data_IF_629264393414
#
_entry.id   IF_629264393414
#
_cell.length_a   1.000
_cell.length_b   1.000
_cell.length_c   1.000
_cell.angle_alpha   90.00
_cell.angle_beta   90.00
_cell.angle_gamma   90.00
#
_symmetry.space_group_name_H-M   'P 1'
#
loop_
_entity.id
_entity.type
_entity.pdbx_description
1 polymer ?
#
# COMPACT_ATOMS: atom_id res chain seq x y z
N UNK A 1 -9.58 -25.39 -33.74
CA UNK A 1 -9.54 -23.76 -33.01
C UNK A 1 -9.99 -23.91 -31.54
N UNK A 2 -10.79 -24.84 -30.91
CA UNK A 2 -11.32 -25.27 -29.72
C UNK A 2 -9.54 -25.38 -29.13
N UNK A 3 -8.59 -26.33 -29.03
CA UNK A 3 -7.86 -26.84 -28.74
C UNK A 3 -6.68 -25.99 -28.31
N UNK A 4 -6.33 -24.56 -29.24
CA UNK A 4 -5.20 -23.93 -28.92
C UNK A 4 -5.63 -22.47 -27.76
N UNK A 5 -7.30 -22.41 -27.84
CA UNK A 5 -7.92 -21.43 -26.73
C UNK A 5 -8.21 -22.08 -25.15
N UNK A 6 -8.29 -23.76 -25.33
CA UNK A 6 -8.06 -24.49 -24.12
C UNK A 6 -6.57 -24.32 -23.45
N UNK A 7 -5.81 -24.03 -24.36
CA UNK A 7 -4.48 -24.31 -23.47
C UNK A 7 -4.16 -22.64 -23.38
N UNK A 8 -4.53 -21.63 -23.80
CA UNK A 8 -4.11 -20.72 -23.41
C UNK A 8 -4.82 -19.97 -22.41
N UNK A 9 -5.85 -20.43 -22.62
CA UNK A 9 -7.09 -20.61 -20.68
C UNK A 9 -6.05 -21.31 -19.68
N UNK A 10 -6.18 -22.02 -19.93
CA UNK A 10 -4.56 -22.94 -18.84
C UNK A 10 -3.44 -22.54 -18.47
N UNK A 11 -2.66 -22.16 -19.72
CA UNK A 11 -1.69 -21.27 -19.05
C UNK A 11 -2.06 -20.12 -18.32
N UNK A 12 -3.17 -18.98 -18.33
CA UNK A 12 -3.53 -18.12 -17.72
C UNK A 12 -3.90 -18.34 -16.95
N UNK A 13 -4.82 -19.33 -16.58
CA UNK A 13 -4.75 -19.74 -15.00
C UNK A 13 -4.10 -20.28 -14.54
N UNK A 14 -2.77 -21.12 -14.68
CA UNK A 14 -1.90 -21.26 -14.11
C UNK A 14 -0.71 -20.24 -13.82
N UNK A 15 -0.45 -18.90 -14.84
CA UNK A 15 0.21 -17.90 -14.50
C UNK A 15 -0.60 -16.96 -13.17
N UNK A 16 -2.23 -17.28 -13.48
CA UNK A 16 -2.82 -16.55 -11.79
C UNK A 16 -2.46 -17.07 -10.82
N UNK A 17 -2.27 -18.81 -10.58
CA UNK A 17 -2.36 -19.44 -9.71
C UNK A 17 -1.08 -19.14 -9.22
N UNK A 18 0.30 -19.43 -10.19
CA UNK A 18 1.83 -18.88 -9.58
C UNK A 18 1.48 -17.48 -9.27
N UNK A 19 1.03 -16.61 -9.56
CA UNK A 19 0.97 -15.18 -9.34
C UNK A 19 0.56 -14.96 -7.86
N UNK A 20 -0.81 -15.63 -7.68
CA UNK A 20 -0.76 -16.28 -6.45
C UNK A 20 -0.55 -17.02 -4.79
N UNK A 21 0.53 -17.70 -5.20
CA UNK A 21 1.09 -18.59 -4.76
C UNK A 21 2.19 -17.97 -4.29
N UNK A 22 2.97 -17.06 -5.27
CA UNK A 22 4.69 -16.50 -4.90
C UNK A 22 3.77 -15.13 -4.10
N UNK A 23 2.62 -14.51 -3.84
CA UNK A 23 2.28 -13.12 -2.94
C UNK A 23 2.13 -13.90 -1.89
N UNK A 24 1.52 -15.61 -1.80
CA UNK A 24 1.28 -15.95 -0.69
C UNK A 24 2.48 -16.38 0.56
N UNK A 25 3.91 -16.91 -0.65
CA UNK A 25 4.72 -17.14 0.17
C UNK A 25 5.84 -16.29 0.85
N UNK A 26 5.96 -15.00 0.34
CA UNK A 26 6.65 -13.90 0.42
C UNK A 26 5.56 -12.86 1.56
N UNK A 27 4.75 -13.11 2.07
CA UNK A 27 3.83 -12.88 3.00
C UNK A 27 3.75 -13.56 4.46
N UNK A 28 4.33 -14.84 4.31
CA UNK A 28 4.21 -15.57 5.76
C UNK A 28 5.72 -15.53 6.59
N UNK A 29 6.70 -15.10 6.21
CA UNK A 29 7.70 -15.42 6.88
C UNK A 29 8.98 -14.50 7.06
N UNK A 30 8.62 -13.08 6.24
CA UNK A 30 10.17 -11.82 6.43
C UNK A 30 9.33 -11.43 7.49
N UNK A 31 10.27 -10.55 8.21
CA UNK A 31 10.32 -9.75 9.13
C UNK A 31 10.59 -8.15 8.60
N UNK A 32 9.90 -7.74 9.17
CA UNK A 32 9.79 -6.25 8.61
C UNK A 32 10.97 -5.85 7.50
N UNK A 33 11.40 -5.07 6.67
CA UNK A 33 12.67 -4.31 5.60
C UNK A 33 12.92 -3.23 6.93
N UNK A 34 14.45 -3.64 7.67
CA UNK A 34 14.85 -2.73 8.13
C UNK A 34 15.59 -1.77 7.07
N UNK A 35 14.69 -0.90 6.63
CA UNK A 35 15.23 -0.01 5.67
C UNK A 35 14.92 1.11 5.96
N UNK A 36 16.11 2.36 6.72
CA UNK A 36 15.96 3.37 7.23
C UNK A 36 15.77 4.84 5.94
N UNK A 37 15.83 4.41 4.81
CA UNK A 37 15.83 5.07 4.13
C UNK A 37 14.77 5.97 2.96
N UNK A 38 13.86 4.50 2.86
CA UNK A 38 12.35 4.71 2.16
C UNK A 38 11.63 5.81 3.07
N UNK A 39 11.32 6.87 2.52
CA UNK A 39 10.45 8.10 3.27
C UNK A 39 9.07 7.73 2.62
N UNK A 40 8.07 7.84 3.10
CA UNK A 40 6.86 8.19 2.67
C UNK A 40 6.52 9.32 2.65
N UNK A 41 6.16 10.04 1.05
CA UNK A 41 5.52 11.20 0.72
C UNK A 41 5.13 11.71 -0.26
N UNK A 42 4.31 12.79 -0.06
CA UNK A 42 3.67 12.94 -1.73
C UNK A 42 4.51 13.12 -2.64
N UNK A 43 5.65 14.22 -2.35
CA UNK A 43 6.53 14.32 -3.31
C UNK A 43 7.25 13.13 -4.00
N UNK A 44 7.54 11.91 -3.65
CA UNK A 44 7.49 11.32 -4.24
C UNK A 44 6.73 10.34 -5.55
N UNK A 45 5.83 10.69 -5.49
CA UNK A 45 4.34 10.46 -6.74
C UNK A 45 4.79 10.36 -7.88
N UNK A 46 4.86 9.73 -8.86
CA UNK A 46 5.13 9.98 -10.36
C UNK A 46 4.10 10.44 -11.25
N UNK A 47 3.01 9.47 -10.63
CA UNK A 47 1.76 9.26 -11.37
C UNK A 47 0.70 9.65 -10.50
N UNK A 48 -0.22 10.48 -11.06
CA UNK A 48 -1.72 11.15 -11.00
C UNK A 48 -2.20 9.57 -10.72
N UNK A 49 -2.51 9.41 -9.32
CA UNK A 49 -3.63 7.97 -8.65
C UNK A 49 -5.04 7.96 -8.67
N UNK A 50 -5.80 7.97 -9.52
CA UNK A 50 -7.47 8.04 -9.41
C UNK A 50 -8.39 6.88 -9.08
N UNK A 51 -9.24 6.57 -7.67
CA UNK A 51 -9.54 5.29 -7.98
C UNK A 51 -11.14 5.57 -8.26
N UNK A 52 -11.61 4.89 -9.19
CA UNK A 52 -12.93 5.07 -9.49
C UNK A 52 -13.79 3.41 -9.67
N UNK A 53 -14.58 3.43 -8.90
CA UNK A 53 -15.21 1.85 -8.79
C UNK A 53 -16.79 2.24 -8.25
N UNK A 54 -17.64 1.15 -8.41
CA UNK A 54 -18.58 1.09 -8.41
C UNK A 54 -19.35 1.32 -6.62
N UNK A 55 -20.69 1.95 -6.54
CA UNK A 55 -21.06 2.02 -5.42
C UNK A 55 -20.64 0.81 -4.42
N UNK A 56 -20.11 1.45 -3.24
CA UNK A 56 -20.37 2.34 -2.01
C UNK A 56 -19.03 3.04 -2.12
N UNK A 57 -17.68 2.67 -3.66
CA UNK A 57 -17.14 3.30 -3.61
C UNK A 57 -16.83 4.96 -4.35
N UNK A 58 -16.83 5.61 -3.65
CA UNK A 58 -16.24 7.44 -4.64
C UNK A 58 -14.62 7.31 -5.45
N UNK A 59 -15.36 8.62 -6.79
CA UNK A 59 -13.58 8.54 -7.31
C UNK A 59 -12.93 9.35 -5.92
N UNK A 60 -11.86 9.09 -6.28
CA UNK A 60 -10.93 9.33 -5.25
C UNK A 60 -9.42 10.37 -5.66
N UNK A 61 -8.89 11.07 -5.46
CA UNK A 61 -7.65 11.27 -6.39
C UNK A 61 -6.88 11.27 -4.55
N UNK A 62 -5.86 9.92 -4.93
CA UNK A 62 -4.83 9.82 -3.83
C UNK A 62 -3.80 10.58 -3.71
N UNK A 63 -3.18 11.39 -4.39
CA UNK A 63 -2.56 12.35 -4.11
C UNK A 63 -3.02 12.98 -3.41
N UNK A 64 -3.88 13.89 -3.08
CA UNK A 64 -4.67 15.05 -2.83
C UNK A 64 -4.59 14.18 -1.49
N UNK A 65 -5.26 13.19 -0.67
CA UNK A 65 -5.22 12.23 0.66
C UNK A 65 -3.91 12.12 1.08
N UNK A 66 -2.79 12.18 0.25
CA UNK A 66 -1.55 12.28 0.34
C UNK A 66 -0.58 13.45 0.76
N UNK A 67 -1.16 14.08 0.29
CA UNK A 67 -0.79 16.02 0.35
C UNK A 67 -1.51 16.10 1.33
N UNK A 68 -2.44 15.96 2.12
CA UNK A 68 -3.11 16.44 2.94
C UNK A 68 -3.08 15.38 4.32
N UNK A 69 -2.49 14.33 4.11
CA UNK A 69 -1.96 13.71 5.45
C UNK A 69 -0.42 13.85 6.06
N UNK A 70 -0.71 13.90 7.51
CA UNK A 70 0.88 14.75 8.00
C UNK A 70 1.59 13.25 8.74
N UNK A 71 2.86 12.70 8.33
CA UNK A 71 3.17 11.68 9.15
C UNK A 71 3.84 12.16 10.18
N UNK A 72 3.81 11.13 11.25
CA UNK A 72 4.29 11.24 12.49
C UNK A 72 5.98 10.66 12.19
N UNK A 73 7.09 12.12 13.01
CA UNK A 73 8.46 11.99 12.92
C UNK A 73 8.94 10.52 12.79
N UNK A 74 8.58 10.35 14.00
CA UNK A 74 8.96 9.10 14.93
C UNK A 74 8.66 8.16 14.48
N UNK A 75 7.61 7.65 13.64
CA UNK A 75 6.92 6.62 13.01
C UNK A 75 7.91 5.73 11.85
N UNK A 76 8.27 4.73 12.25
CA UNK A 76 8.86 3.66 10.73
C UNK A 76 8.53 3.88 9.55
N UNK A 77 8.83 3.67 8.51
CA UNK A 77 8.20 3.65 6.89
C UNK A 77 7.15 2.64 7.28
N UNK A 78 7.24 1.68 7.48
CA UNK A 78 5.78 0.87 7.72
C UNK A 78 4.86 1.12 8.82
N UNK A 79 4.89 2.14 9.35
CA UNK A 79 4.02 2.73 10.47
C UNK A 79 3.68 3.93 9.47
N UNK A 80 4.18 4.61 8.79
CA UNK A 80 4.02 6.00 7.72
C UNK A 80 2.90 5.27 6.99
N UNK A 81 3.58 4.30 6.36
CA UNK A 81 2.42 3.88 4.85
C UNK A 81 0.68 3.62 5.50
N UNK A 82 1.18 2.98 6.49
CA UNK A 82 -0.18 2.00 7.62
C UNK A 82 -0.67 3.51 7.75
N UNK A 83 -0.24 4.52 8.24
CA UNK A 83 -1.19 5.47 8.51
C UNK A 83 -1.96 6.59 7.34
N UNK A 84 -0.92 6.56 6.29
CA UNK A 84 -1.61 7.29 5.19
C UNK A 84 -2.73 6.09 4.34
N UNK A 85 -2.42 5.17 4.16
CA UNK A 85 -3.67 4.05 3.82
C UNK A 85 -4.80 4.23 5.03
N UNK A 86 -4.59 4.37 5.97
CA UNK A 86 -5.62 4.64 7.19
C UNK A 86 -6.49 6.02 6.73
N UNK A 87 -5.64 6.95 6.67
CA UNK A 87 -6.42 8.25 5.68
C UNK A 87 -7.23 8.50 4.53
N UNK A 88 -6.59 7.26 3.65
CA UNK A 88 -6.87 7.38 2.30
C UNK A 88 -8.54 6.62 2.68
N UNK A 89 -8.38 5.30 3.10
CA UNK A 89 -9.80 4.56 3.72
C UNK A 89 -10.90 5.11 3.69
N UNK A 90 -10.28 5.82 4.46
CA UNK A 90 -11.34 6.68 5.75
C UNK A 90 -11.96 7.93 5.30
N UNK A 91 -11.78 7.99 3.74
CA UNK A 91 -12.33 8.73 2.42
C UNK A 91 -13.09 8.47 1.13
N UNK A 92 -12.75 6.96 0.94
CA UNK A 92 -13.16 6.32 -0.38
C UNK A 92 -14.24 5.58 -0.46
N UNK A 93 -15.64 6.01 0.80
CA UNK A 93 -16.66 5.52 0.47
C UNK A 93 -17.57 6.45 0.98
N UNK A 94 -18.89 6.53 0.60
CA UNK A 94 -20.19 7.16 0.71
C UNK A 94 -21.30 6.10 1.15
N UNK A 95 -21.83 5.92 2.40
CA UNK A 95 -21.66 6.78 3.54
C UNK A 95 -19.88 6.51 3.86
N UNK A 96 -19.44 7.10 4.59
CA UNK A 96 -17.63 7.00 5.29
C UNK A 96 -17.81 5.57 5.82
N UNK A 97 -19.19 5.12 6.23
CA UNK A 97 -18.17 3.67 7.52
C UNK A 97 -18.89 2.32 6.64
N UNK A 98 -19.20 2.63 5.24
CA UNK A 98 -19.09 1.24 4.52
C UNK A 98 -17.71 0.80 3.87
N UNK A 99 -16.90 1.44 4.09
CA UNK A 99 -15.45 0.85 4.01
C UNK A 99 -15.74 0.05 5.10
N UNK A 100 -15.87 0.23 6.58
CA UNK A 100 -15.90 -0.93 7.37
C UNK A 100 -16.51 -2.27 7.10
N UNK A 101 -17.58 -2.62 5.61
CA UNK A 101 -17.88 -4.06 5.70
C UNK A 101 -16.64 -4.66 4.66
N UNK A 102 -15.60 -4.35 3.98
CA UNK A 102 -14.76 -4.93 3.75
C UNK A 102 -13.71 -5.32 4.19
N UNK A 103 -13.10 -6.67 3.69
CA UNK A 103 -11.58 -6.80 4.25
C UNK A 103 -10.34 -7.20 2.98
N UNK A 104 -9.62 -7.77 3.04
CA UNK A 104 -7.93 -7.68 2.53
C UNK A 104 -8.10 -8.89 2.87
N UNK A 105 -8.40 -9.89 1.83
CA UNK A 105 -7.88 -11.26 1.63
C UNK A 105 -7.31 -11.66 0.66
N UNK A 106 -6.48 -11.96 1.26
CA UNK A 106 -5.25 -12.69 0.41
C UNK A 106 -5.39 -14.37 0.46
N UNK A 107 -5.57 -14.32 -0.58
CA UNK A 107 -6.26 -15.51 -1.28
C UNK A 107 -8.13 -15.88 -1.57
N UNK A 108 -8.67 -15.55 -1.58
CA UNK A 108 -9.76 -15.45 -1.87
C UNK A 108 -10.61 -16.38 -0.34
N UNK A 109 -10.02 -16.67 0.36
CA UNK A 109 -10.17 -17.96 1.54
C UNK A 109 -11.26 -16.47 2.17
N UNK A 110 -12.71 -17.37 2.98
CA UNK A 110 -12.95 -16.66 3.92
C UNK A 110 -12.00 -16.63 4.93
N UNK A 111 -12.17 -15.64 5.53
CA UNK A 111 -11.50 -14.74 6.83
C UNK A 111 -12.68 -15.65 7.65
N UNK A 112 -12.28 -15.40 9.17
CA UNK A 112 -13.09 -15.40 10.81
C UNK A 112 -14.47 -15.15 10.12
N UNK A 113 -14.19 -14.16 9.63
CA UNK A 113 -16.00 -13.49 9.03
C UNK A 113 -16.27 -13.23 8.04
N UNK A 114 -17.31 -14.00 8.04
CA UNK A 114 -17.75 -14.48 7.04
C UNK A 114 -18.81 -13.48 6.14
N UNK A 115 -19.57 -12.33 6.99
CA UNK A 115 -19.97 -11.07 6.79
C UNK A 115 -19.16 -10.38 5.38
N UNK A 116 -17.79 -9.75 5.67
CA UNK A 116 -16.91 -9.23 5.26
C UNK A 116 -17.24 -9.29 3.88
N UNK A 117 -17.16 -8.66 2.95
CA UNK A 117 -16.73 -8.53 1.89
C UNK A 117 -15.30 -8.05 1.19
N UNK A 118 -15.13 -8.61 0.25
CA UNK A 118 -13.71 -8.23 -0.13
C UNK A 118 -13.48 -7.29 -0.42
N UNK A 119 -12.31 -6.60 -0.56
CA UNK A 119 -12.04 -5.02 -1.64
C UNK A 119 -12.00 -5.42 -2.46
N UNK A 120 -12.79 -4.69 -3.17
CA UNK A 120 -12.25 -4.76 -4.82
C UNK A 120 -10.96 -4.81 -5.47
N UNK A 121 -11.00 -5.58 -6.11
CA UNK A 121 -9.11 -5.95 -6.46
C UNK A 121 -8.84 -4.67 -7.17
N UNK A 122 -9.58 -3.61 -8.61
CA UNK A 122 -8.86 -2.93 -9.01
C UNK A 122 -8.65 -1.74 -7.71
N UNK A 123 -9.32 -1.84 -6.71
CA UNK A 123 -9.15 -0.44 -5.48
C UNK A 123 -7.53 -1.21 -4.54
N UNK A 124 -7.79 -2.69 -4.52
CA UNK A 124 -6.79 -3.02 -3.72
C UNK A 124 -5.21 -3.14 -4.43
N UNK A 125 -5.29 -3.32 -5.81
CA UNK A 125 -4.20 -2.70 -6.58
C UNK A 125 -3.78 -1.83 -7.04
N UNK A 126 -4.73 -0.67 -7.18
CA UNK A 126 -4.07 0.95 -7.25
C UNK A 126 -3.81 1.29 -5.53
N UNK A 127 -4.47 0.98 -4.51
CA UNK A 127 -3.59 1.23 -3.36
C UNK A 127 -2.54 0.60 -3.14
N UNK A 128 -1.87 -0.49 -3.49
CA UNK A 128 -0.61 -0.66 -3.29
C UNK A 128 0.18 -0.41 -4.03
N UNK A 129 0.28 -0.22 -5.96
CA UNK A 129 1.09 0.69 -6.51
C UNK A 129 1.18 2.32 -5.83
N UNK A 130 -0.03 3.17 -6.30
CA UNK A 130 0.08 4.19 -4.87
C UNK A 130 1.16 4.02 -3.89
N UNK A 131 0.80 3.05 -2.94
CA UNK A 131 1.83 3.22 -1.95
C UNK A 131 2.86 2.43 -2.28
N UNK A 132 3.80 2.12 -3.18
CA UNK A 132 4.56 2.10 -3.77
C UNK A 132 5.43 3.05 -4.22
N UNK A 133 4.39 4.02 -5.12
CA UNK A 133 4.77 5.39 -5.48
C UNK A 133 5.34 6.57 -4.30
N UNK A 134 4.58 6.27 -3.42
CA UNK A 134 4.05 7.22 -1.93
C UNK A 134 5.87 7.11 -1.53
N UNK A 135 6.43 6.00 -1.81
CA UNK A 135 7.75 5.66 -1.17
C UNK A 135 8.75 5.56 -2.08
N UNK A 136 8.36 5.98 -3.37
CA UNK A 136 9.68 6.55 -4.47
C UNK A 136 9.92 4.99 -5.56
N UNK A 137 8.99 3.78 -5.44
CA UNK A 137 9.24 3.12 -6.02
C UNK A 137 8.06 2.79 -7.02
N UNK A 138 7.52 3.66 -7.23
CA UNK A 138 6.51 3.59 -8.33
C UNK A 138 6.61 3.72 -9.98
N UNK A 139 7.61 4.01 -10.13
CA UNK A 139 8.86 4.02 -11.47
C UNK A 139 8.35 2.31 -12.36
N UNK A 140 8.26 3.20 -13.75
CA UNK A 140 7.53 1.80 -14.55
C UNK A 140 9.24 0.95 -15.19
N UNK A 141 10.15 1.50 -14.67
CA UNK A 141 11.76 1.13 -14.95
C UNK A 141 12.00 -0.29 -14.04
N UNK A 142 11.38 -0.10 -12.67
CA UNK A 142 11.39 -0.87 -11.73
C UNK A 142 10.22 -2.41 -11.69
N UNK A 143 9.57 -2.25 -12.52
CA UNK A 143 8.57 -3.37 -13.00
C UNK A 143 9.39 -4.51 -13.46
N UNK A 144 9.48 -5.47 -13.06
CA UNK A 144 9.90 -6.66 -13.54
C UNK A 144 8.59 -7.11 -15.23
N UNK A 145 9.42 -6.93 -16.65
CA UNK A 145 8.89 -7.72 -17.47
C UNK A 145 8.39 -6.14 -18.43
N UNK A 146 9.02 -5.03 -17.66
CA UNK A 146 8.42 -3.62 -18.46
C UNK A 146 9.23 -3.08 -19.42
N UNK A 147 9.17 -3.20 -20.91
CA UNK A 147 9.87 -2.68 -21.87
C UNK A 147 10.27 -1.27 -21.88
N UNK A 148 10.36 -0.81 -20.65
CA UNK A 148 10.84 0.85 -20.49
C UNK A 148 12.12 0.59 -21.36
N UNK A 149 12.13 2.54 -21.98
CA UNK A 149 13.39 2.89 -23.05
C UNK A 149 13.99 3.48 -21.69
N UNK A 150 15.07 2.94 -21.07
CA UNK A 150 16.04 3.32 -20.27
C UNK A 150 16.88 4.30 -20.44
N UNK A 151 17.07 4.56 -21.86
CA UNK A 151 17.80 5.67 -22.73
C UNK A 151 17.31 7.09 -22.47
N UNK A 152 16.17 7.11 -22.70
CA UNK A 152 15.10 8.41 -22.60
C UNK A 152 14.17 8.69 -21.62
N UNK A 153 14.37 7.44 -20.18
CA UNK A 153 14.37 7.66 -19.37
C UNK A 153 14.85 8.60 -18.00
N UNK A 154 14.04 9.74 -17.47
CA UNK A 154 14.48 10.93 -17.01
C UNK A 154 15.28 10.13 -15.53
N UNK A 155 14.13 9.32 -15.25
CA UNK A 155 14.43 8.56 -13.80
C UNK A 155 15.66 8.09 -13.64
N UNK A 156 16.23 6.60 -14.85
CA UNK A 156 17.12 6.19 -15.07
C UNK A 156 17.93 6.46 -15.19
N UNK A 157 17.88 8.18 -16.09
CA UNK A 157 19.20 9.13 -16.03
C UNK A 157 19.20 9.87 -14.67
N UNK A 158 18.83 9.91 -14.13
CA UNK A 158 19.25 10.07 -12.95
C UNK A 158 19.40 9.74 -11.29
N UNK A 159 19.86 8.11 -11.83
CA UNK A 159 20.43 6.99 -10.68
C UNK A 159 21.59 7.14 -10.65
N UNK A 160 23.06 7.90 -11.70
CA UNK A 160 24.11 8.27 -11.65
C UNK A 160 24.69 8.86 -12.90
N UNK A 161 25.67 8.61 -12.57
CA UNK A 161 26.74 9.36 -13.77
C UNK A 161 27.07 8.34 -14.72
N UNK A 162 27.20 7.34 -14.53
CA UNK A 162 27.96 6.41 -15.53
C UNK A 162 26.60 5.21 -15.56
N UNK A 163 26.75 4.64 -17.00
CA UNK A 163 25.55 3.47 -16.77
C UNK A 163 25.82 2.29 -15.93
N UNK A 164 26.51 1.93 -15.49
CA UNK A 164 27.38 1.21 -14.64
C UNK A 164 26.89 1.34 -12.77
N UNK A 165 27.00 2.40 -12.73
CA UNK A 165 26.11 3.52 -11.63
C UNK A 165 24.47 3.01 -11.10
N UNK A 166 23.93 3.87 -12.96
CA UNK A 166 22.58 3.79 -13.14
C UNK A 166 22.00 2.45 -13.03
N UNK A 167 22.82 1.21 -13.30
CA UNK A 167 22.32 -0.04 -13.72
C UNK A 167 22.36 -0.89 -11.95
N UNK A 168 23.39 -0.18 -11.66
CA UNK A 168 23.30 -1.13 -9.91
C UNK A 168 22.49 -0.59 -8.94
N UNK A 169 22.28 1.16 -9.08
CA UNK A 169 20.98 1.74 -8.38
C UNK A 169 19.68 1.19 -8.68
N UNK A 170 19.50 1.16 -10.08
CA UNK A 170 17.95 0.64 -10.98
C UNK A 170 17.59 -1.11 -10.32
N UNK A 171 18.75 -2.15 -9.79
CA UNK A 171 18.66 -3.04 -9.60
C UNK A 171 18.71 -3.33 -7.59
N UNK A 172 19.20 -2.14 -7.30
CA UNK A 172 18.69 -2.35 -6.15
C UNK A 172 17.50 -1.80 -5.70
N UNK A 173 16.99 -0.93 -6.34
CA UNK A 173 15.44 0.03 -6.44
C UNK A 173 14.68 -1.62 -6.73
N UNK A 174 15.17 -1.78 -7.87
CA UNK A 174 13.83 -3.11 -8.26
C UNK A 174 13.61 -4.59 -6.61
N UNK A 175 15.30 -4.55 -6.36
CA UNK A 175 15.36 -5.23 -5.12
C UNK A 175 14.16 -5.03 -3.91
N UNK A 176 14.67 -3.27 -3.88
CA UNK A 176 14.12 -2.83 -2.65
C UNK A 176 11.92 -2.93 -3.00
N UNK A 177 11.80 -2.73 -4.08
CA UNK A 177 10.52 -2.54 -4.40
C UNK A 177 9.76 -4.33 -4.00
N UNK A 178 10.57 -5.16 -5.03
CA UNK A 178 10.18 -6.88 -4.11
C UNK A 178 10.05 -6.84 -2.99
N UNK A 179 10.89 -6.38 -2.55
CA UNK A 179 10.95 -6.85 -0.04
C UNK A 179 9.98 -6.15 0.43
N UNK A 180 9.63 -4.57 -0.29
CA UNK A 180 8.60 -4.10 -0.02
C UNK A 180 7.08 -3.96 -0.18
N UNK A 181 6.64 -4.97 -1.14
CA UNK A 181 5.91 -4.85 -1.74
C UNK A 181 4.76 -5.75 -0.74
N UNK A 182 5.23 -6.87 -0.13
CA UNK A 182 4.45 -7.81 0.92
C UNK A 182 3.96 -7.03 1.84
N UNK A 183 4.89 -5.87 2.59
CA UNK A 183 4.92 -5.18 3.56
C UNK A 183 3.87 -4.31 3.19
N UNK A 184 3.79 -3.48 1.99
CA UNK A 184 2.37 -2.78 1.58
C UNK A 184 1.27 -3.50 1.72
N UNK A 185 1.33 -4.63 1.62
CA UNK A 185 -0.07 -5.35 1.72
C UNK A 185 -0.71 -5.38 3.00
N UNK A 186 0.50 -6.13 3.82
CA UNK A 186 0.40 -6.08 5.46
C UNK A 186 -0.16 -4.69 5.94
N UNK A 187 0.42 -3.25 5.70
CA UNK A 187 0.27 -2.08 6.35
C UNK A 187 -0.88 -1.83 5.75
N UNK A 188 -1.73 -2.06 4.50
CA UNK A 188 -3.23 -2.24 3.83
C UNK A 188 -3.83 -2.99 4.70
N UNK A 189 -3.84 -4.16 4.82
CA UNK A 189 -5.15 -5.09 5.63
C UNK A 189 -4.57 -4.31 6.92
N UNK A 190 -3.73 -4.50 7.80
CA UNK A 190 -3.62 -3.66 9.13
C UNK A 190 -4.87 -1.79 8.64
N UNK A 191 -4.33 -1.20 8.41
CA UNK A 191 -5.11 0.17 8.00
C UNK A 191 -6.18 -0.43 7.79
N UNK A 192 -6.77 -1.14 7.09
CA UNK A 192 -8.63 -1.43 6.56
C UNK A 192 -9.02 -2.34 8.27
N UNK A 193 -8.30 -3.04 8.88
CA UNK A 193 -7.98 -3.71 10.20
C UNK A 193 -8.34 -2.89 11.18
N UNK A 194 -7.62 -1.70 11.20
CA UNK A 194 -7.53 -0.60 12.54
C UNK A 194 -9.19 0.17 12.01
N UNK A 195 -9.34 0.72 10.51
CA UNK A 195 -10.38 1.59 10.18
C UNK A 195 -11.48 1.04 10.87
N UNK A 196 -11.97 -0.43 10.67
CA UNK A 196 -13.37 -1.28 10.97
C UNK A 196 -13.34 -0.87 12.17
N UNK A 197 -12.36 -0.94 12.82
CA UNK A 197 -12.38 -1.25 14.45
C UNK A 197 -12.65 0.70 14.88
N UNK A 198 -12.80 1.65 14.04
CA UNK A 198 -13.53 2.80 14.34
C UNK A 198 -14.55 3.09 14.57
N UNK A 199 -14.76 3.91 15.26
CA UNK A 199 -15.95 4.57 15.21
C UNK A 199 -16.47 5.97 14.38
N UNK A 200 -17.01 5.52 13.67
CA UNK A 200 -17.52 6.99 12.84
C UNK A 200 -18.87 7.47 13.58
N UNK A 201 -18.74 9.10 13.84
CA UNK A 201 -19.49 10.04 14.42
C UNK A 201 -20.41 10.86 13.03
N UNK A 202 -21.67 10.41 12.69
CA UNK A 202 -22.12 10.71 12.15
C UNK A 202 -22.92 12.66 12.21
N UNK A 203 -22.55 12.78 13.74
CA UNK A 203 -23.11 13.83 14.23
C UNK A 203 -21.92 15.06 13.11
N UNK A 204 -20.80 14.51 13.68
CA UNK A 204 -19.71 15.73 13.09
C UNK A 204 -18.94 15.37 11.87
N UNK A 205 -19.09 14.69 11.31
CA UNK A 205 -18.93 13.89 10.06
C UNK A 205 -17.13 13.28 10.22
N UNK A 206 -16.93 12.76 11.50
CA UNK A 206 -15.74 12.13 11.93
C UNK A 206 -15.43 10.93 12.13
N UNK A 207 -14.47 10.72 12.26
CA UNK A 207 -13.33 9.05 12.50
C UNK A 207 -12.77 9.38 13.81
N UNK A 208 -13.16 8.57 15.29
CA UNK A 208 -12.97 8.09 16.26
C UNK A 208 -12.24 6.99 16.40
N UNK A 209 -10.96 7.28 16.80
CA UNK A 209 -10.32 5.62 16.91
C UNK A 209 -10.64 4.75 18.24
N UNK A 210 -10.19 4.07 18.08
CA UNK A 210 -10.59 2.97 19.47
C UNK A 210 -10.60 3.49 20.50
N UNK A 211 -10.93 2.91 22.09
CA UNK A 211 -10.30 3.11 23.13
C UNK A 211 -9.04 1.99 23.49
N UNK A 212 -9.03 0.99 22.81
CA UNK A 212 -7.90 0.28 22.90
C UNK A 212 -6.31 0.89 21.93
N UNK A 213 -6.82 2.01 20.60
CA UNK A 213 -6.17 2.28 20.11
C UNK A 213 -5.39 3.64 20.71
N UNK A 214 -6.37 4.56 21.36
CA UNK A 214 -6.18 5.59 22.51
C UNK A 214 -5.32 5.08 23.22
N UNK A 215 -5.63 4.00 24.06
CA UNK A 215 -4.35 3.94 25.01
C UNK A 215 -3.31 3.43 24.66
N UNK A 216 -3.14 3.29 23.70
CA UNK A 216 -1.59 2.68 22.53
C UNK A 216 -1.39 3.82 22.14
N UNK A 217 -1.66 4.62 21.45
CA UNK A 217 -1.39 5.82 20.54
C UNK A 217 -1.04 7.02 22.38
N UNK A 218 -1.86 7.02 23.26
CA UNK A 218 -1.57 7.48 24.70
C UNK A 218 -0.14 7.02 24.99
N UNK A 219 0.41 5.26 24.95
CA UNK A 219 1.37 5.33 25.81
C UNK A 219 2.50 5.85 25.09
N UNK A 220 2.45 5.70 23.55
CA UNK A 220 3.52 5.85 22.67
C UNK A 220 3.82 7.39 22.90
N UNK A 221 3.05 8.41 23.29
CA UNK A 221 2.73 9.48 22.61
C UNK A 221 3.96 10.28 24.38
N UNK A 222 3.22 9.22 25.48
CA UNK A 222 4.04 9.45 26.94
C UNK A 222 5.38 9.26 26.64
N UNK A 223 5.72 8.08 26.57
CA UNK A 223 7.01 7.48 25.96
C UNK A 223 7.77 8.60 25.35
N UNK A 224 7.15 9.31 24.43
CA UNK A 224 8.14 10.57 23.31
C UNK A 224 8.24 11.65 24.43
N UNK A 225 7.88 12.01 25.52
CA UNK A 225 7.50 13.13 26.00
C UNK A 225 8.67 12.77 27.66
N UNK A 226 8.40 11.20 27.44
CA UNK A 226 9.89 11.07 29.13
C UNK A 226 11.13 11.06 28.37
N UNK A 227 11.50 10.59 27.26
CA UNK A 227 12.95 11.08 26.61
C UNK A 227 13.24 12.33 26.24
N UNK A 228 12.90 12.83 26.26
CA UNK A 228 12.48 14.47 25.60
C UNK A 228 13.12 15.63 26.87
N UNK A 229 13.24 14.98 28.44
CA UNK A 229 13.33 15.39 29.73
C UNK A 229 14.21 14.76 29.95
N UNK A 230 15.14 13.93 29.49
CA UNK A 230 16.52 13.26 30.10
C UNK A 230 17.65 13.91 29.46
N UNK A 231 17.44 14.91 28.46
CA UNK A 231 18.99 15.51 28.08
C UNK A 231 18.88 16.82 28.43
#
# INVERSE_FOLDING_TARGET
MILSDILLLQADLTRVQLSQTKRTMDITTTAFPESTHLKVVSSNCCKCWVVKESAPFMELILNNAASDWIPRPRDSTYQQITSLYRAVLQLMTDPPRKIQDYALRLNGKSGRDEQLQSLPHAIEQALIDFGEDAMGLGHDELRKGNSTDLVRSKFYQGLGNSNAERNEALEQMTREREKWRPCLYRSLQKALRDVRAYTYDEVHGKWKPSSRQKRVLQSMENATSQTDLAD
#
